data_IF_066391441775
#
_entry.id   IF_066391441775
#
_cell.length_a   1.000
_cell.length_b   1.000
_cell.length_c   1.000
_cell.angle_alpha   90.00
_cell.angle_beta   90.00
_cell.angle_gamma   90.00
#
_symmetry.space_group_name_H-M   'P 1'
#
loop_
_entity.id
_entity.type
_entity.pdbx_description
1 polymer ?
#
# COMPACT_ATOMS: atom_id res chain seq x y z
N UNK A 1 -3.48 11.95 8.40
CA UNK A 1 -2.39 11.52 7.73
C UNK A 1 -1.15 11.69 6.75
N UNK A 2 -1.29 13.38 6.32
CA UNK A 2 -0.58 14.17 5.20
C UNK A 2 0.69 14.62 6.37
N UNK A 3 1.98 13.84 5.23
CA UNK A 3 2.92 14.11 5.23
C UNK A 3 3.72 13.65 6.37
N UNK A 4 3.32 12.26 7.17
CA UNK A 4 3.78 11.17 8.08
C UNK A 4 4.64 9.79 7.64
N UNK A 5 4.85 9.53 8.70
CA UNK A 5 5.93 8.24 8.49
C UNK A 5 5.51 6.91 8.91
N UNK A 6 5.27 6.16 8.07
CA UNK A 6 4.81 4.70 8.21
C UNK A 6 6.35 3.49 8.48
N UNK A 7 6.77 3.41 9.69
CA UNK A 7 7.96 2.53 10.01
C UNK A 7 7.69 1.40 9.96
N UNK A 8 8.52 0.44 8.73
CA UNK A 8 8.68 -0.78 9.14
C UNK A 8 9.20 -1.44 10.14
N UNK A 9 8.67 -2.18 11.15
CA UNK A 9 9.45 -2.81 12.64
C UNK A 9 9.58 -4.36 12.22
N UNK A 10 10.24 -4.84 13.14
CA UNK A 10 10.65 -6.32 12.98
C UNK A 10 10.47 -7.22 14.88
N UNK A 11 10.34 -5.67 15.80
CA UNK A 11 10.17 -6.23 17.14
C UNK A 11 9.56 -4.98 17.89
N UNK A 12 8.49 -5.10 19.31
CA UNK A 12 8.63 -4.47 20.15
C UNK A 12 8.78 -3.20 20.30
N UNK A 13 10.49 -3.17 20.56
CA UNK A 13 11.56 -2.08 20.78
C UNK A 13 11.89 -1.26 19.59
N UNK A 14 11.65 -1.82 18.01
CA UNK A 14 11.68 -0.89 16.92
C UNK A 14 10.52 -0.25 17.05
N UNK A 15 9.53 -1.08 17.29
CA UNK A 15 7.70 -0.46 17.55
C UNK A 15 7.92 0.97 17.85
N UNK A 16 8.51 0.90 19.47
CA UNK A 16 8.66 2.10 20.54
C UNK A 16 9.47 2.97 19.91
N UNK A 17 10.22 2.62 19.24
CA UNK A 17 11.75 3.46 18.58
C UNK A 17 11.29 4.64 17.51
N UNK A 18 10.04 3.40 16.58
CA UNK A 18 9.48 4.34 15.64
C UNK A 18 8.03 5.45 16.52
N UNK A 19 7.47 4.79 17.23
CA UNK A 19 6.45 5.56 17.83
C UNK A 19 6.94 6.66 18.52
N UNK A 20 8.09 6.78 19.01
CA UNK A 20 9.15 7.87 19.98
C UNK A 20 9.67 8.94 19.25
N UNK A 21 9.83 8.26 17.59
CA UNK A 21 10.62 8.88 16.63
C UNK A 21 9.67 9.95 16.03
N UNK A 22 8.13 9.77 16.23
CA UNK A 22 7.10 10.61 15.67
C UNK A 22 6.34 9.68 14.88
N UNK A 23 6.37 8.14 14.49
CA UNK A 23 5.40 8.09 13.26
C UNK A 23 4.03 7.47 13.81
N UNK A 24 3.67 8.08 12.33
CA UNK A 24 2.40 7.95 12.90
C UNK A 24 1.31 6.36 12.88
N UNK A 25 2.06 5.39 12.03
CA UNK A 25 1.83 4.03 12.28
C UNK A 25 3.22 3.22 11.69
N UNK A 26 3.21 2.00 12.37
CA UNK A 26 3.97 1.02 12.28
C UNK A 26 4.15 -0.54 11.42
N UNK A 27 4.52 -0.84 10.40
CA UNK A 27 4.33 -1.80 9.50
C UNK A 27 4.83 -3.31 10.04
N UNK A 28 4.24 -4.12 10.98
CA UNK A 28 4.67 -5.04 11.92
C UNK A 28 5.11 -6.33 10.49
N UNK A 29 6.37 -6.56 10.60
CA UNK A 29 7.06 -7.66 9.65
C UNK A 29 7.82 -8.14 10.80
N UNK A 30 7.97 -9.90 10.13
CA UNK A 30 8.29 -10.75 11.11
C UNK A 30 10.42 -10.91 10.56
N UNK A 31 10.43 -10.89 8.78
CA UNK A 31 11.40 -10.43 8.40
C UNK A 31 11.19 -9.63 6.95
N UNK A 32 12.67 -8.76 6.59
CA UNK A 32 12.20 -8.30 5.33
C UNK A 32 11.92 -9.48 4.51
N UNK A 33 10.86 -9.20 3.17
CA UNK A 33 10.32 -10.24 2.25
C UNK A 33 11.59 -10.47 1.09
N UNK A 34 12.34 -9.22 0.66
CA UNK A 34 13.65 -9.54 -0.04
C UNK A 34 14.47 -10.48 0.41
N UNK A 35 14.71 -10.19 1.63
CA UNK A 35 15.56 -11.50 2.20
C UNK A 35 15.61 -12.85 2.05
N UNK A 36 14.06 -13.32 2.56
CA UNK A 36 13.46 -14.46 2.38
C UNK A 36 13.34 -14.72 0.78
N UNK A 37 12.91 -14.00 -0.12
CA UNK A 37 12.71 -14.39 -1.69
C UNK A 37 14.12 -14.57 -2.24
N UNK A 38 15.36 -13.96 -1.36
CA UNK A 38 16.76 -14.29 -2.16
C UNK A 38 17.37 -15.69 -2.21
N UNK A 39 16.94 -15.58 -0.67
CA UNK A 39 16.87 -16.69 0.37
C UNK A 39 16.11 -18.49 -0.43
N UNK A 40 15.46 -17.99 -1.92
CA UNK A 40 14.53 -19.16 -2.23
C UNK A 40 13.14 -19.76 -1.50
N UNK A 41 13.05 -18.52 -0.41
CA UNK A 41 11.75 -19.46 0.51
C UNK A 41 10.49 -18.86 0.32
N UNK A 42 9.33 -19.08 0.99
CA UNK A 42 8.05 -18.17 0.24
C UNK A 42 8.02 -17.31 1.24
N UNK A 43 7.94 -15.84 1.07
CA UNK A 43 7.56 -15.10 2.49
C UNK A 43 5.91 -14.78 2.32
N UNK A 44 5.24 -15.29 3.65
CA UNK A 44 4.09 -15.13 3.94
C UNK A 44 4.17 -14.12 4.93
N UNK A 45 2.56 -14.11 5.39
CA UNK A 45 2.32 -13.31 6.54
C UNK A 45 3.11 -13.50 7.94
N UNK A 46 3.09 -12.81 8.36
CA UNK A 46 3.91 -12.72 9.68
C UNK A 46 3.13 -13.62 11.04
N UNK A 47 3.65 -14.19 11.86
CA UNK A 47 2.77 -15.10 13.02
C UNK A 47 2.42 -13.98 14.00
N UNK A 48 1.04 -14.09 13.87
CA UNK A 48 0.11 -13.32 14.74
C UNK A 48 0.40 -12.77 16.03
N UNK A 49 1.47 -13.85 16.82
CA UNK A 49 1.84 -13.77 17.90
C UNK A 49 2.94 -12.70 18.16
N UNK A 50 3.82 -12.26 17.00
CA UNK A 50 4.94 -11.43 16.99
C UNK A 50 4.04 -10.25 16.76
N UNK A 51 2.98 -9.78 15.93
CA UNK A 51 2.46 -9.22 15.74
C UNK A 51 1.53 -8.39 16.85
N UNK A 52 1.05 -9.30 17.43
CA UNK A 52 0.17 -8.92 19.03
C UNK A 52 1.47 -8.36 20.16
N UNK A 53 2.45 -8.77 19.81
CA UNK A 53 3.73 -8.03 20.48
C UNK A 53 4.22 -6.51 20.41
N UNK A 54 3.93 -6.44 19.47
CA UNK A 54 4.19 -5.05 18.04
C UNK A 54 2.78 -4.62 19.01
N UNK A 55 1.48 -4.73 18.78
CA UNK A 55 0.65 -3.77 19.08
C UNK A 55 0.30 -3.45 20.35
N UNK A 56 0.93 -4.73 21.11
CA UNK A 56 0.88 -4.35 22.52
C UNK A 56 2.10 -3.38 23.06
N UNK A 57 3.09 -3.21 22.33
CA UNK A 57 3.91 -2.37 22.56
C UNK A 57 3.82 -1.03 22.45
N UNK A 58 2.49 -0.53 21.53
CA UNK A 58 2.57 1.20 21.04
C UNK A 58 1.20 1.26 20.53
N UNK A 59 0.99 2.71 20.70
CA UNK A 59 -0.72 3.17 20.94
C UNK A 59 -0.86 3.82 19.21
N UNK A 60 0.47 4.11 18.54
CA UNK A 60 0.00 4.05 16.95
C UNK A 60 -0.36 3.12 16.36
N UNK A 61 -1.14 2.79 15.38
CA UNK A 61 -1.74 2.00 14.82
C UNK A 61 -0.91 1.22 13.82
N UNK A 62 -0.90 -0.06 14.24
CA UNK A 62 -0.43 -1.83 13.78
C UNK A 62 -0.96 -1.92 12.53
N UNK A 63 -0.05 -1.83 11.16
CA UNK A 63 -0.42 -2.75 9.80
C UNK A 63 0.57 -3.73 9.83
N UNK A 64 -0.12 -4.74 9.09
CA UNK A 64 0.33 -6.25 8.52
C UNK A 64 0.14 -6.70 6.87
N UNK A 65 0.62 -7.33 6.58
CA UNK A 65 1.01 -8.09 4.88
C UNK A 65 0.21 -9.23 5.09
N UNK A 66 -0.70 -9.23 4.41
CA UNK A 66 -0.79 -10.71 3.89
C UNK A 66 -0.51 -10.73 2.41
N UNK A 67 -0.80 -12.16 2.15
CA UNK A 67 -0.35 -12.45 0.27
C UNK A 67 -1.69 -12.12 -0.50
N UNK A 68 -1.26 -11.91 -1.90
CA UNK A 68 -2.55 -11.13 -2.74
C UNK A 68 -3.19 -12.78 -3.15
N UNK A 69 -4.83 -12.22 -2.51
CA UNK A 69 -5.47 -13.64 -3.04
C UNK A 69 -5.86 -14.52 -1.87
N UNK A 70 -4.94 -14.13 -0.60
CA UNK A 70 -4.90 -14.79 0.38
C UNK A 70 -5.86 -14.48 1.54
N UNK A 71 -7.21 -14.70 1.01
CA UNK A 71 -8.50 -14.21 2.27
C UNK A 71 -7.98 -15.00 3.46
N UNK A 72 -7.62 -16.29 4.16
CA UNK A 72 -7.19 -16.58 5.43
C UNK A 72 -6.48 -16.31 6.09
N UNK A 73 -5.25 -15.78 5.01
CA UNK A 73 -4.56 -14.81 5.94
C UNK A 73 -5.08 -13.42 6.45
N UNK A 74 -5.91 -12.64 5.78
CA UNK A 74 -6.84 -11.85 5.76
C UNK A 74 -7.82 -11.56 6.88
N UNK A 75 -8.50 -12.67 7.37
CA UNK A 75 -9.48 -13.18 7.95
C UNK A 75 -8.54 -13.28 9.40
N UNK A 76 -7.56 -13.96 9.45
CA UNK A 76 -6.62 -14.12 10.78
C UNK A 76 -6.19 -12.72 11.18
N UNK A 77 -5.53 -11.84 10.21
CA UNK A 77 -5.45 -10.74 10.48
C UNK A 77 -6.48 -10.06 11.89
N UNK A 78 -7.73 -9.90 10.78
CA UNK A 78 -8.43 -9.23 10.95
C UNK A 78 -9.50 -9.57 13.13
N UNK A 79 -9.07 -11.04 12.63
CA UNK A 79 -9.20 -12.00 14.25
C UNK A 79 -8.72 -11.28 15.34
N UNK A 80 -7.17 -10.77 14.99
CA UNK A 80 -6.29 -10.41 15.59
C UNK A 80 -6.52 -8.95 15.81
N UNK A 81 -7.45 -8.31 15.72
CA UNK A 81 -7.82 -6.83 15.42
C UNK A 81 -6.36 -5.69 15.39
N UNK A 82 -6.12 -6.29 13.91
CA UNK A 82 -5.19 -5.67 12.98
C UNK A 82 -5.24 -4.11 12.94
N UNK A 83 -5.31 -2.83 13.17
CA UNK A 83 -5.58 -1.84 12.16
C UNK A 83 -6.05 -1.35 10.92
N UNK A 84 -4.77 -2.19 10.07
CA UNK A 84 -4.71 -1.91 8.78
C UNK A 84 -4.25 -3.51 8.13
N UNK A 85 -4.55 -3.56 7.15
CA UNK A 85 -4.24 -5.01 6.42
C UNK A 85 -3.46 -4.77 4.99
N UNK A 86 -2.04 -5.13 4.41
CA UNK A 86 -1.46 -4.63 3.46
C UNK A 86 -1.74 -5.96 2.53
N UNK A 87 -2.30 -6.01 1.49
CA UNK A 87 -2.36 -7.24 0.48
C UNK A 87 -1.35 -7.14 0.09
N UNK A 88 -0.02 -7.73 -0.37
CA UNK A 88 1.33 -7.00 -0.14
C UNK A 88 1.81 -8.00 -1.71
N UNK A 89 2.33 -7.33 -2.65
CA UNK A 89 3.08 -7.96 -3.61
C UNK A 89 4.36 -8.45 -3.30
N UNK A 90 4.82 -8.08 -1.62
CA UNK A 90 6.16 -8.11 -1.68
C UNK A 90 6.32 -9.15 -1.04
N UNK A 91 4.98 -9.38 -0.84
CA UNK A 91 4.98 -11.26 0.10
C UNK A 91 4.75 -12.42 -1.21
N UNK A 92 5.49 -13.67 -1.32
CA UNK A 92 4.92 -14.25 -2.22
C UNK A 92 3.61 -14.55 -2.65
N UNK A 93 2.89 -14.22 -3.44
CA UNK A 93 1.31 -14.64 -3.75
C UNK A 93 1.15 -15.99 -3.45
N UNK A 94 -0.39 -15.98 -3.07
CA UNK A 94 -1.27 -17.28 -2.85
C UNK A 94 -1.87 -17.44 -4.37
N UNK A 95 -2.69 -16.45 -4.93
CA UNK A 95 -2.94 -16.47 -5.79
C UNK A 95 -2.62 -15.15 -6.87
N UNK A 96 -2.37 -15.71 -8.26
CA UNK A 96 -1.70 -14.86 -9.25
C UNK A 96 -2.61 -14.15 -10.31
N UNK A 97 -4.32 -14.34 -9.90
CA UNK A 97 -5.42 -14.16 -10.59
C UNK A 97 -6.61 -13.36 -10.21
N UNK A 98 -6.47 -13.67 -8.73
CA UNK A 98 -7.94 -13.37 -7.74
C UNK A 98 -7.36 -12.41 -6.89
N UNK A 99 -7.53 -11.36 -6.46
CA UNK A 99 -7.45 -10.41 -5.58
C UNK A 99 -8.22 -10.38 -4.11
N UNK A 100 -7.94 -10.31 -3.04
CA UNK A 100 -9.08 -10.36 -1.92
C UNK A 100 -10.64 -9.89 -2.09
N UNK A 101 -11.47 -9.99 -2.15
CA UNK A 101 -12.30 -9.18 -1.68
C UNK A 101 -12.79 -8.54 -0.40
N UNK A 102 -12.22 -6.88 -0.69
CA UNK A 102 -12.38 -6.27 0.35
C UNK A 102 -13.16 -5.71 1.32
N UNK A 103 -14.30 -5.54 0.39
CA UNK A 103 -15.52 -5.62 0.89
C UNK A 103 -16.29 -6.41 1.73
N UNK A 104 -15.49 -7.79 2.41
CA UNK A 104 -15.95 -8.85 2.67
C UNK A 104 -15.54 -8.48 4.53
N UNK A 105 -14.64 -7.55 4.79
CA UNK A 105 -14.16 -7.10 5.62
C UNK A 105 -14.03 -5.72 6.34
N UNK A 106 -14.09 -5.73 7.86
CA UNK A 106 -14.33 -4.42 8.62
C UNK A 106 -13.13 -3.71 8.38
N UNK A 107 -11.85 -4.56 8.41
CA UNK A 107 -10.57 -4.00 8.38
C UNK A 107 -10.59 -3.43 6.70
N UNK A 108 -9.78 -1.83 7.36
CA UNK A 108 -9.14 -1.33 5.89
C UNK A 108 -8.04 -1.92 5.32
N UNK A 109 -8.06 -1.97 4.16
CA UNK A 109 -6.69 -2.43 3.01
C UNK A 109 -6.02 -1.33 2.53
N UNK A 110 -4.40 -1.77 2.59
CA UNK A 110 -4.06 -1.00 1.33
C UNK A 110 -3.62 -1.87 0.74
N UNK A 111 -3.14 -1.67 -1.03
CA UNK A 111 -3.04 -1.97 -1.97
C UNK A 111 -1.68 -1.06 -2.46
N UNK A 112 -0.53 -2.30 -3.23
CA UNK A 112 0.39 -1.74 -4.37
C UNK A 112 -0.44 -1.16 -5.31
N UNK A 113 0.35 -0.15 -5.91
CA UNK A 113 -0.53 0.06 -7.94
C UNK A 113 1.55 0.70 -8.16
N UNK A 114 0.97 0.69 -9.68
CA UNK A 114 1.97 0.90 -10.13
C UNK A 114 1.67 1.96 -11.30
N UNK A 115 0.35 2.01 -11.19
CA UNK A 115 -0.47 3.00 -12.41
C UNK A 115 -1.79 3.44 -12.10
N UNK A 116 -2.52 3.62 -12.52
CA UNK A 116 -3.90 4.81 -12.36
C UNK A 116 -4.86 3.35 -12.69
N UNK A 117 -4.51 2.83 -13.48
CA UNK A 117 -5.48 1.48 -14.12
C UNK A 117 -5.53 0.50 -12.71
N UNK A 118 -4.41 0.09 -12.51
CA UNK A 118 -3.93 -1.05 -11.30
C UNK A 118 -5.03 -0.17 -9.60
N UNK A 119 -4.22 0.80 -9.81
CA UNK A 119 -4.67 1.80 -8.60
C UNK A 119 -6.52 2.03 -8.07
N UNK A 120 -7.29 2.08 -9.34
CA UNK A 120 -8.83 1.95 -9.32
C UNK A 120 -9.46 0.62 -9.63
N UNK A 121 -8.42 -0.10 -10.38
CA UNK A 121 -8.95 -1.75 -9.88
C UNK A 121 -9.08 -2.38 -8.27
N UNK A 122 -7.78 -1.63 -7.47
CA UNK A 122 -7.62 -2.15 -6.19
C UNK A 122 -8.94 -1.41 -5.26
N UNK A 123 -8.94 -0.13 -5.14
CA UNK A 123 -10.03 0.75 -4.67
C UNK A 123 -11.67 0.49 -5.22
N UNK A 124 -11.39 -0.46 -6.33
CA UNK A 124 -13.10 -0.41 -7.09
C UNK A 124 -13.08 -2.38 -5.97
N UNK A 125 -12.10 -2.87 -5.79
CA UNK A 125 -12.34 -4.02 -4.53
C UNK A 125 -12.37 -3.61 -3.34
N UNK A 126 -12.26 -2.31 -2.39
CA UNK A 126 -12.70 -1.99 -1.32
C UNK A 126 -11.21 -1.64 -0.57
N UNK A 127 -9.86 -1.72 -1.72
CA UNK A 127 -8.87 -0.92 -1.08
C UNK A 127 -9.33 0.88 -0.35
N UNK A 128 -9.02 0.79 1.11
CA UNK A 128 -8.56 2.08 1.84
C UNK A 128 -7.78 2.94 1.54
N UNK A 129 -6.69 2.51 0.76
CA UNK A 129 -5.68 3.74 0.73
C UNK A 129 -4.39 2.27 -0.65
N UNK A 130 -3.66 3.25 -1.16
CA UNK A 130 -3.30 2.82 -2.32
C UNK A 130 -1.45 3.14 -1.87
N UNK A 131 -0.66 2.16 -2.23
CA UNK A 131 0.91 2.89 -2.21
C UNK A 131 1.69 2.65 -3.47
N UNK A 132 2.55 3.22 -3.83
CA UNK A 132 3.73 2.83 -4.11
C UNK A 132 3.91 1.30 -4.78
N UNK A 133 4.61 0.77 -5.28
CA UNK A 133 5.25 -0.73 -5.70
C UNK A 133 6.67 -0.42 -6.00
N UNK A 134 7.44 -0.33 -4.81
CA UNK A 134 9.02 -0.08 -4.54
C UNK A 134 9.70 -1.55 -4.44
N UNK A 135 10.58 -1.06 -4.68
CA UNK A 135 11.61 -2.35 -3.51
C UNK A 135 11.85 -2.14 -2.07
N UNK A 136 11.68 -2.47 -1.42
CA UNK A 136 11.78 -2.32 0.01
C UNK A 136 12.59 -3.04 0.76
N UNK A 137 12.96 -2.56 1.86
CA UNK A 137 14.72 -3.28 2.00
C UNK A 137 15.94 -2.63 1.57
N UNK A 138 16.23 -2.45 0.25
CA UNK A 138 17.11 -2.03 -0.87
C UNK A 138 17.50 -0.67 -0.73
N UNK A 139 16.75 0.02 -0.30
CA UNK A 139 17.23 1.53 -0.32
C UNK A 139 17.37 2.42 -1.36
N UNK A 140 16.71 1.36 -2.79
CA UNK A 140 16.51 1.87 -4.15
C UNK A 140 14.94 2.77 -4.32
N UNK A 141 14.97 3.75 -4.20
CA UNK A 141 13.81 4.44 -4.23
C UNK A 141 12.67 4.63 -5.71
N UNK A 142 14.09 4.58 -7.40
CA UNK A 142 14.22 4.63 -8.72
C UNK A 142 12.56 3.93 -9.06
N UNK A 143 11.88 2.74 -8.13
CA UNK A 143 10.90 1.98 -8.38
C UNK A 143 10.06 3.20 -7.96
N UNK A 144 9.63 3.55 -6.67
CA UNK A 144 8.76 4.57 -6.06
C UNK A 144 8.55 5.79 -6.96
N UNK A 145 9.34 6.15 -7.44
CA UNK A 145 9.77 7.57 -8.34
C UNK A 145 8.79 7.33 -9.19
N UNK A 146 9.06 6.15 -10.13
CA UNK A 146 8.44 5.59 -11.26
C UNK A 146 7.09 5.91 -11.20
N UNK A 147 6.52 4.56 -10.19
CA UNK A 147 4.88 4.67 -9.88
C UNK A 147 4.47 5.96 -9.58
N UNK A 148 4.93 6.32 -8.72
CA UNK A 148 4.59 7.72 -8.39
C UNK A 148 4.06 8.79 -9.72
N UNK A 149 5.48 9.21 -10.44
CA UNK A 149 5.33 10.11 -11.72
C UNK A 149 4.20 9.42 -12.69
N UNK A 150 4.47 8.19 -12.76
CA UNK A 150 3.42 7.73 -13.82
C UNK A 150 1.71 7.86 -13.29
N UNK A 151 1.81 7.64 -11.79
CA UNK A 151 0.09 7.50 -11.79
C UNK A 151 -0.46 9.56 -11.90
N UNK A 152 0.56 10.36 -11.22
CA UNK A 152 0.27 11.71 -11.45
C UNK A 152 0.18 12.12 -13.11
N UNK A 153 1.04 11.34 -13.99
CA UNK A 153 0.56 11.59 -15.18
C UNK A 153 -0.32 11.11 -16.11
N UNK A 154 -1.10 10.28 -15.68
CA UNK A 154 -2.28 9.91 -15.69
C UNK A 154 -3.23 10.14 -15.01
N UNK A 155 -3.17 10.53 -13.84
CA UNK A 155 -4.39 11.48 -13.39
C UNK A 155 -4.35 12.87 -14.31
N UNK A 156 -3.45 13.57 -14.82
CA UNK A 156 -3.27 14.40 -15.28
C UNK A 156 -3.95 14.70 -16.64
N UNK A 157 -4.03 13.32 -16.98
CA UNK A 157 -4.20 13.16 -18.51
C UNK A 157 -5.93 12.85 -18.70
N UNK A 158 -6.19 12.23 -17.79
CA UNK A 158 -7.61 12.10 -17.35
C UNK A 158 -8.38 13.23 -16.92
N UNK A 159 -7.60 14.25 -15.81
CA UNK A 159 -8.36 15.36 -15.75
C UNK A 159 -8.55 16.54 -16.95
N UNK A 160 -7.78 16.66 -18.19
CA UNK A 160 -7.36 17.16 -19.32
C UNK A 160 -8.35 16.38 -20.09
N UNK A 161 -8.95 15.38 -20.43
CA UNK A 161 -9.69 14.70 -21.00
C UNK A 161 -11.28 15.40 -21.62
N UNK A 162 -12.03 15.52 -22.44
CA UNK A 162 -13.44 15.74 -22.59
C UNK A 162 -14.70 14.60 -21.89
N UNK A 163 -15.40 14.83 -21.57
CA UNK A 163 -16.68 14.05 -20.79
C UNK A 163 -16.62 12.70 -21.97
N UNK A 164 -16.80 13.12 -23.06
CA UNK A 164 -17.37 11.75 -24.18
C UNK A 164 -16.22 11.37 -24.22
N UNK A 165 -14.96 11.19 -23.48
CA UNK A 165 -13.83 10.62 -23.79
C UNK A 165 -13.63 9.07 -22.84
N UNK A 166 -14.02 9.64 -21.60
CA UNK A 166 -14.22 8.96 -20.55
C UNK A 166 -14.55 7.52 -20.47
N UNK A 167 -15.57 7.35 -21.22
CA UNK A 167 -16.13 5.90 -21.59
C UNK A 167 -15.17 5.18 -21.95
N UNK A 168 -14.22 5.37 -23.38
CA UNK A 168 -13.06 5.05 -23.50
C UNK A 168 -12.01 4.69 -22.66
N UNK A 169 -11.85 6.07 -21.74
CA UNK A 169 -10.54 5.84 -21.06
C UNK A 169 -11.42 4.28 -19.86
N UNK A 170 -12.12 4.36 -19.32
CA UNK A 170 -12.54 3.42 -18.66
C UNK A 170 -12.49 2.24 -18.82
N UNK A 171 -12.54 1.73 -20.34
CA UNK A 171 -12.63 0.60 -20.66
C UNK A 171 -10.76 0.24 -21.40
N UNK A 172 -10.07 1.42 -21.40
CA UNK A 172 -8.91 0.91 -21.80
C UNK A 172 -7.95 0.75 -20.09
N UNK A 173 -8.55 1.42 -19.08
CA UNK A 173 -7.95 1.45 -17.80
C UNK A 173 -8.74 -0.25 -17.23
N UNK A 174 -9.78 -0.69 -17.74
CA UNK A 174 -10.47 -1.60 -17.16
C UNK A 174 -10.90 -1.40 -15.95
N UNK A 175 -11.58 -0.03 -15.84
CA UNK A 175 -12.10 0.43 -14.46
C UNK A 175 -13.64 0.85 -14.43
N UNK A 176 -14.15 0.80 -13.40
CA UNK A 176 -15.79 1.19 -13.39
C UNK A 176 -15.98 2.52 -14.15
N UNK A 177 -16.41 3.38 -14.81
CA UNK A 177 -17.17 4.49 -15.33
C UNK A 177 -16.98 5.84 -14.37
N UNK A 178 -17.55 5.15 -13.10
CA UNK A 178 -18.23 6.67 -12.03
C UNK A 178 -16.46 6.75 -11.38
N UNK A 179 -15.51 5.96 -11.48
CA UNK A 179 -14.01 6.18 -10.50
C UNK A 179 -13.57 7.01 -11.66
N UNK A 180 -13.24 6.29 -12.97
CA UNK A 180 -12.70 7.42 -13.41
C UNK A 180 -13.61 9.00 -14.19
N UNK A 181 -14.73 8.91 -13.86
CA UNK A 181 -15.32 10.55 -13.52
C UNK A 181 -14.77 11.47 -12.47
N UNK A 182 -14.63 9.98 -11.16
CA UNK A 182 -13.96 10.88 -10.02
C UNK A 182 -13.16 11.33 -9.96
N UNK A 183 -11.97 10.96 -10.76
CA UNK A 183 -10.54 11.01 -11.42
C UNK A 183 -10.32 12.40 -12.01
N UNK A 184 -11.12 12.50 -13.18
CA UNK A 184 -11.68 13.70 -14.00
C UNK A 184 -12.14 14.81 -13.21
N UNK A 185 -12.89 15.02 -12.07
CA UNK A 185 -13.69 15.53 -11.52
C UNK A 185 -12.60 16.45 -10.69
N UNK A 186 -12.09 15.34 -9.33
CA UNK A 186 -11.23 15.69 -8.48
C UNK A 186 -10.22 15.62 -8.76
N UNK A 187 -9.06 15.52 -10.07
CA UNK A 187 -7.54 15.23 -10.18
C UNK A 187 -7.06 14.68 -8.99
N UNK A 188 -7.54 13.61 -8.43
CA UNK A 188 -6.39 13.11 -7.57
C UNK A 188 -7.45 11.35 -7.11
N UNK A 189 -6.65 10.81 -6.88
CA UNK A 189 -7.41 9.14 -6.28
C UNK A 189 -8.68 9.20 -5.20
N UNK A 190 -9.72 8.72 -4.84
CA UNK A 190 -10.63 9.02 -4.31
C UNK A 190 -9.78 8.43 -2.37
N UNK A 191 -9.09 7.71 -2.36
CA UNK A 191 -8.16 6.81 -1.52
C UNK A 191 -6.68 7.89 -1.70
N UNK A 192 -6.32 8.13 0.48
CA UNK A 192 -4.61 8.40 0.34
C UNK A 192 -3.71 7.13 -0.77
N UNK A 193 -2.87 7.87 -1.45
CA UNK A 193 -1.76 7.49 -1.97
C UNK A 193 -0.43 8.16 -1.21
N UNK A 194 0.14 6.99 -0.42
CA UNK A 194 1.44 7.41 -0.50
C UNK A 194 2.46 6.39 -0.98
N UNK A 195 4.01 7.06 -0.92
CA UNK A 195 5.07 6.76 -1.10
C UNK A 195 5.60 5.19 0.02
N UNK A 196 6.11 3.81 -0.95
CA UNK A 196 6.35 3.07 -0.31
C UNK A 196 7.68 2.44 -1.31
N UNK A 197 8.26 1.25 -0.75
CA UNK A 197 9.43 0.79 -0.56
C UNK A 197 11.10 1.48 -1.73
N UNK A 198 11.93 1.17 -1.02
CA UNK A 198 13.45 1.99 -0.99
C UNK A 198 13.59 3.49 -0.29
N UNK A 199 12.15 4.13 0.21
CA UNK A 199 12.49 5.22 0.82
C UNK A 199 13.89 4.64 1.90
N UNK A 200 14.95 5.47 2.61
CA UNK A 200 16.01 4.86 3.36
C UNK A 200 16.62 6.42 4.14
N UNK A 201 16.37 7.32 3.77
CA UNK A 201 16.86 8.20 4.30
C UNK A 201 15.62 9.75 4.31
N UNK A 202 15.72 10.76 5.09
CA UNK A 202 14.61 12.17 4.95
C UNK A 202 14.62 12.48 3.54
N UNK A 203 15.47 12.53 2.64
CA UNK A 203 15.98 13.12 1.82
C UNK A 203 15.09 12.50 0.88
N UNK A 204 14.83 11.36 0.79
CA UNK A 204 13.81 10.08 0.01
C UNK A 204 12.54 10.57 0.44
N UNK A 205 12.11 10.13 1.34
CA UNK A 205 10.94 10.77 1.85
C UNK A 205 10.49 12.38 1.50
N UNK A 206 11.09 13.43 1.31
CA UNK A 206 11.31 14.84 1.28
C UNK A 206 10.61 15.29 -0.46
N UNK A 207 11.51 13.79 -1.15
CA UNK A 207 11.54 13.48 -2.60
C UNK A 207 10.06 13.24 -2.97
N UNK A 208 9.54 11.98 -2.29
CA UNK A 208 8.44 11.68 -2.59
C UNK A 208 7.29 12.71 -2.58
N UNK A 209 7.03 13.33 -0.90
CA UNK A 209 6.36 14.38 -0.44
C UNK A 209 6.05 15.40 -1.76
N UNK A 210 7.55 15.70 -2.37
CA UNK A 210 7.38 16.85 -3.62
C UNK A 210 6.73 16.27 -4.78
N UNK A 211 6.63 14.80 -4.87
CA UNK A 211 6.38 14.32 -5.41
C UNK A 211 4.51 14.23 -6.01
N UNK A 212 3.82 14.49 -4.48
CA UNK A 212 2.70 14.29 -4.45
C UNK A 212 2.60 13.19 -3.80
N UNK A 213 3.11 12.02 -2.67
CA UNK A 213 3.24 11.42 -2.09
C UNK A 213 2.08 11.88 -0.90
N UNK A 214 1.23 11.37 0.15
CA UNK A 214 0.22 12.07 1.33
C UNK A 214 0.99 11.65 2.32
N UNK A 215 1.70 10.44 2.52
CA UNK A 215 2.55 9.89 3.46
C UNK A 215 3.52 9.26 2.87
#
# INVERSE_FOLDING_TARGET
YKRQVIMDVTTPEQAKIAEEAGACAVMALERIPADIRAAGGVSRMSDPKMIRGIQNAVSIPVMAKCRIGHFAEAQILQAIEIDYIDESEVLSPADDVYHINKKEFDVPFVCGAKDLGEALRRINEGASMIRTKGEPGTGDIVQAVRHMRRMNSEIAKIASMREDELFEAAKQLQVPYDLVCYVHENKKLPVVNFAAGGVATPADAALMMQLGAEA
#
